data_IF_230702956203
#
_entry.id   IF_230702956203
#
_cell.length_a   1.000
_cell.length_b   1.000
_cell.length_c   1.000
_cell.angle_alpha   90.00
_cell.angle_beta   90.00
_cell.angle_gamma   90.00
#
_symmetry.space_group_name_H-M   'P 1'
#
loop_
_entity.id
_entity.type
_entity.pdbx_description
1 polymer ?
#
# COMPACT_ATOMS: atom_id res chain seq x y z
N UNK A 1 65.15 -0.12 16.66
CA UNK A 1 64.55 0.45 17.56
C UNK A 1 62.70 0.25 18.10
N UNK A 2 62.74 0.33 19.57
CA UNK A 2 61.36 -0.27 19.96
C UNK A 2 60.08 1.03 19.65
N UNK A 3 58.71 0.20 19.27
CA UNK A 3 57.58 1.14 19.60
C UNK A 3 56.97 1.17 20.80
N UNK A 4 56.11 2.28 21.06
CA UNK A 4 55.71 2.01 22.51
C UNK A 4 54.21 1.03 22.36
N UNK A 5 54.13 0.39 23.45
CA UNK A 5 53.31 -0.90 22.91
C UNK A 5 51.94 0.13 23.38
N UNK A 6 50.92 -0.32 22.38
CA UNK A 6 49.28 0.33 22.76
C UNK A 6 48.58 -0.45 23.49
N UNK A 7 47.40 -0.27 23.80
CA UNK A 7 46.42 -1.24 24.24
C UNK A 7 44.98 -0.67 24.52
N UNK A 8 43.73 -0.80 24.22
CA UNK A 8 42.99 -0.03 24.12
C UNK A 8 41.90 0.07 25.12
N UNK A 9 42.67 0.84 25.94
CA UNK A 9 42.14 1.24 27.24
C UNK A 9 41.43 2.51 27.18
N UNK A 10 40.34 2.47 27.72
CA UNK A 10 40.80 4.40 28.22
C UNK A 10 41.17 4.40 29.60
N UNK A 11 41.95 5.44 29.26
CA UNK A 11 42.64 5.89 30.56
C UNK A 11 41.77 7.13 31.05
N UNK A 12 41.54 7.03 32.37
CA UNK A 12 40.94 8.13 33.22
C UNK A 12 41.19 9.82 32.97
N UNK A 13 43.03 9.93 32.74
CA UNK A 13 43.54 11.13 33.00
C UNK A 13 45.03 10.83 31.66
N UNK A 14 45.57 12.04 31.14
CA UNK A 14 46.66 12.10 30.97
C UNK A 14 48.17 12.40 31.70
N UNK A 15 49.04 11.90 32.04
CA UNK A 15 49.55 12.27 33.53
C UNK A 15 50.47 13.18 33.04
N UNK A 16 50.80 14.46 33.90
CA UNK A 16 51.67 15.36 33.79
C UNK A 16 52.91 15.38 34.13
N UNK A 17 53.79 15.42 33.43
CA UNK A 17 55.12 15.17 33.73
C UNK A 17 55.27 16.18 34.80
N UNK A 18 55.95 16.27 36.46
CA UNK A 18 55.96 17.25 36.65
C UNK A 18 57.82 17.13 37.12
N UNK A 19 57.89 18.40 37.57
CA UNK A 19 59.45 18.84 37.60
C UNK A 19 60.22 18.18 38.35
N UNK A 20 60.06 17.43 39.47
CA UNK A 20 60.38 16.67 40.19
C UNK A 20 60.54 15.26 39.88
N UNK A 21 60.04 14.92 38.47
CA UNK A 21 59.79 13.47 38.08
C UNK A 21 61.50 13.54 37.01
N UNK A 22 61.82 11.86 37.35
CA UNK A 22 63.31 11.69 36.76
C UNK A 22 62.90 11.55 35.17
N UNK A 23 64.17 11.88 34.38
CA UNK A 23 63.86 11.47 33.11
C UNK A 23 64.21 10.06 32.78
N UNK A 24 63.33 9.24 33.05
CA UNK A 24 63.29 7.71 32.78
C UNK A 24 62.41 7.03 31.27
N UNK A 25 63.57 6.76 30.17
CA UNK A 25 62.79 5.85 29.30
C UNK A 25 62.44 4.26 29.46
N UNK A 26 62.06 4.05 28.02
CA UNK A 26 61.87 2.27 28.11
C UNK A 26 60.46 2.41 28.69
N UNK A 27 59.58 1.48 28.55
CA UNK A 27 58.30 0.54 28.31
C UNK A 27 57.51 1.38 29.84
N UNK A 28 58.43 1.29 30.61
CA UNK A 28 57.65 1.61 32.32
C UNK A 28 58.51 2.35 32.83
N UNK A 29 59.34 3.56 32.05
CA UNK A 29 59.58 4.71 32.13
C UNK A 29 58.54 5.74 32.23
N UNK A 30 58.52 6.93 32.97
CA UNK A 30 57.47 7.95 33.76
C UNK A 30 57.50 8.93 32.53
N UNK A 31 58.98 9.04 31.64
CA UNK A 31 58.88 10.21 30.42
C UNK A 31 57.98 9.54 29.31
N UNK A 32 57.56 8.26 28.81
CA UNK A 32 56.83 7.46 28.52
C UNK A 32 55.05 7.26 28.55
N UNK A 33 55.00 7.76 29.51
CA UNK A 33 53.59 7.52 30.28
C UNK A 33 52.82 8.13 29.47
N UNK A 34 53.09 9.60 29.70
CA UNK A 34 51.47 10.13 28.75
C UNK A 34 51.34 10.04 27.39
N UNK A 35 52.66 9.55 26.52
CA UNK A 35 52.49 9.28 25.12
C UNK A 35 51.83 7.79 24.85
N UNK A 36 51.65 6.74 26.17
CA UNK A 36 51.00 5.61 26.20
C UNK A 36 49.94 5.57 26.58
N UNK A 37 49.64 6.82 27.66
CA UNK A 37 47.99 7.03 28.01
C UNK A 37 47.09 8.02 26.80
N UNK A 38 47.72 8.47 25.96
CA UNK A 38 47.42 8.69 24.61
C UNK A 38 47.08 8.28 23.64
N UNK A 39 47.89 6.78 23.56
CA UNK A 39 48.08 6.04 22.49
C UNK A 39 46.84 4.79 22.87
N UNK A 40 46.81 4.73 24.00
CA UNK A 40 45.45 3.78 24.76
C UNK A 40 44.72 4.09 24.30
N UNK A 41 44.37 5.72 24.83
CA UNK A 41 42.58 6.34 24.42
C UNK A 41 42.68 6.69 22.88
N UNK A 42 43.66 6.37 22.31
CA UNK A 42 43.21 6.77 20.69
C UNK A 42 43.41 5.31 20.40
N UNK A 43 43.91 3.89 20.46
CA UNK A 43 43.38 2.64 20.12
C UNK A 43 42.03 2.15 20.53
N UNK A 44 41.25 2.83 21.97
CA UNK A 44 39.98 2.69 22.17
C UNK A 44 39.01 3.12 21.52
N UNK A 45 39.21 4.50 20.90
CA UNK A 45 38.44 5.24 20.19
C UNK A 45 38.29 4.84 18.74
N UNK A 46 39.35 4.31 18.28
CA UNK A 46 39.43 3.43 17.09
C UNK A 46 38.88 2.11 16.93
N UNK A 47 38.74 1.26 18.32
CA UNK A 47 38.01 -0.07 18.38
C UNK A 47 36.43 0.27 18.44
N UNK A 48 35.84 1.37 19.34
CA UNK A 48 34.54 2.20 19.40
C UNK A 48 34.22 1.92 17.84
N UNK A 49 34.90 2.70 17.72
CA UNK A 49 34.19 3.45 15.56
C UNK A 49 34.50 2.20 14.76
N UNK A 50 35.37 1.76 15.00
CA UNK A 50 35.19 -0.19 14.31
C UNK A 50 34.14 -0.87 14.69
N UNK A 51 33.93 -0.43 15.82
CA UNK A 51 32.81 -1.55 16.47
C UNK A 51 31.07 -1.21 16.10
N UNK A 52 31.22 0.75 16.01
CA UNK A 52 30.32 1.16 15.80
C UNK A 52 29.93 1.10 13.90
N UNK A 53 30.93 1.09 13.58
CA UNK A 53 31.02 1.12 12.10
C UNK A 53 30.25 -0.61 11.53
N UNK A 54 30.68 -1.21 12.02
CA UNK A 54 30.48 -2.67 12.15
C UNK A 54 28.87 -3.01 12.14
N UNK A 55 28.44 -2.51 13.35
CA UNK A 55 27.25 -2.43 13.78
C UNK A 55 26.23 -1.31 13.02
N UNK A 56 26.67 -0.41 12.25
CA UNK A 56 25.72 0.26 11.28
C UNK A 56 25.82 0.16 9.87
N UNK A 57 26.79 -0.73 9.24
CA UNK A 57 26.74 -1.85 8.26
C UNK A 57 26.00 -3.13 8.02
N UNK A 58 25.44 -3.82 9.91
CA UNK A 58 25.12 -4.91 9.65
C UNK A 58 23.84 -4.22 9.85
N UNK A 59 23.45 -3.20 10.32
CA UNK A 59 21.88 -2.64 10.68
C UNK A 59 21.37 -2.83 9.21
N UNK A 60 22.30 -1.45 7.97
CA UNK A 60 21.98 -1.32 7.15
C UNK A 60 21.47 -2.61 5.74
N UNK A 61 22.16 -3.62 6.26
CA UNK A 61 21.97 -4.78 5.13
C UNK A 61 21.16 -5.39 6.23
N UNK A 62 20.25 -5.40 7.01
CA UNK A 62 19.52 -6.47 8.07
C UNK A 62 18.27 -5.48 7.34
N UNK A 63 17.12 -6.90 7.18
CA UNK A 63 16.00 -6.48 7.45
C UNK A 63 14.98 -6.53 8.21
N UNK A 64 15.76 -6.60 9.64
CA UNK A 64 15.75 -7.13 10.38
C UNK A 64 14.60 -6.25 11.64
N UNK A 65 13.40 -5.54 10.77
CA UNK A 65 12.82 -4.64 11.59
C UNK A 65 11.46 -5.62 12.08
N UNK A 66 10.98 -5.12 13.13
CA UNK A 66 8.92 -5.87 13.52
C UNK A 66 8.48 -5.69 12.05
N UNK A 67 7.54 -6.23 12.10
CA UNK A 67 6.19 -6.04 10.77
C UNK A 67 5.23 -5.63 11.67
N UNK A 68 4.85 -4.56 11.15
CA UNK A 68 3.18 -3.85 11.25
C UNK A 68 2.49 -4.70 11.36
N UNK A 69 1.86 -4.00 12.19
CA UNK A 69 0.42 -4.52 12.97
C UNK A 69 -0.88 -3.50 13.23
N UNK A 70 -2.03 -3.30 13.67
CA UNK A 70 -3.33 -2.96 13.86
C UNK A 70 -2.54 -2.37 15.34
N UNK A 71 -1.42 -2.37 16.10
CA UNK A 71 -1.54 -1.72 17.32
C UNK A 71 0.16 -1.04 17.30
N UNK A 72 1.08 -1.63 16.58
CA UNK A 72 2.21 -0.92 16.45
C UNK A 72 2.84 -1.09 14.79
N UNK A 73 3.70 0.27 14.66
CA UNK A 73 3.85 0.29 13.33
C UNK A 73 5.19 -0.29 13.16
N UNK A 74 5.50 -0.77 11.98
CA UNK A 74 6.63 -1.94 11.66
C UNK A 74 6.31 -1.68 9.52
N UNK A 75 7.43 -2.43 9.11
CA UNK A 75 7.44 -3.35 7.85
C UNK A 75 5.52 -3.81 7.15
N UNK A 76 5.66 -3.85 6.07
CA UNK A 76 4.57 -4.24 5.59
C UNK A 76 4.65 -4.98 4.31
N UNK A 77 4.13 -5.89 4.37
CA UNK A 77 4.31 -6.59 2.28
C UNK A 77 2.97 -6.39 1.63
N UNK A 78 3.11 -5.92 0.41
CA UNK A 78 2.40 -5.22 -0.76
C UNK A 78 1.53 -6.68 -1.03
N UNK A 79 0.56 -6.59 -1.15
CA UNK A 79 -0.20 -7.90 -1.82
C UNK A 79 -0.99 -7.51 -2.92
N UNK A 80 -1.52 -8.34 -4.04
CA UNK A 80 -2.49 -8.18 -5.35
C UNK A 80 -3.62 -9.28 -5.23
N UNK A 81 -3.70 -9.89 -4.10
CA UNK A 81 -4.27 -11.11 -3.83
C UNK A 81 -5.56 -10.55 -3.87
N UNK A 82 -6.95 -11.30 -4.53
CA UNK A 82 -8.25 -11.13 -4.16
C UNK A 82 -8.70 -11.61 -2.94
N UNK A 83 -9.77 -11.19 -2.42
CA UNK A 83 -10.26 -11.87 -1.25
C UNK A 83 -9.51 -12.24 -0.04
N UNK A 84 -8.54 -11.59 0.00
CA UNK A 84 -7.37 -11.99 1.06
C UNK A 84 -8.51 -11.67 2.72
N UNK A 85 -7.90 -12.59 3.55
CA UNK A 85 -8.43 -12.73 4.53
C UNK A 85 -6.40 -12.06 5.40
N UNK A 86 -6.00 -12.12 4.99
CA UNK A 86 -4.42 -11.83 5.79
C UNK A 86 -4.82 -10.06 6.46
N UNK A 87 -4.27 -10.22 7.62
CA UNK A 87 -4.02 -9.34 7.82
C UNK A 87 -2.61 -8.44 8.35
N UNK A 88 -1.74 -9.28 7.66
CA UNK A 88 -0.39 -8.91 7.61
C UNK A 88 0.27 -8.15 6.31
N UNK A 89 -0.61 -8.04 5.24
CA UNK A 89 -0.12 -7.79 3.98
C UNK A 89 -1.45 -6.23 3.72
N UNK A 90 -0.84 -5.16 3.17
CA UNK A 90 -1.32 -4.25 2.31
C UNK A 90 -2.14 -4.52 0.77
N UNK A 91 -2.78 -4.05 0.82
CA UNK A 91 -3.65 -3.93 -0.28
C UNK A 91 -2.88 -3.04 -1.56
N UNK A 92 -2.23 -3.31 -2.61
CA UNK A 92 -1.53 -2.43 -3.52
C UNK A 92 -2.72 -1.52 -3.97
N UNK A 93 -2.26 -0.12 -5.17
CA UNK A 93 -3.18 0.77 -5.79
C UNK A 93 -3.82 0.29 -6.51
N UNK A 94 -3.02 -1.08 -7.42
CA UNK A 94 -3.32 -1.82 -8.91
C UNK A 94 -5.12 -2.60 -8.40
N UNK A 95 -4.38 -3.56 -6.89
CA UNK A 95 -5.88 -4.23 -6.36
C UNK A 95 -6.89 -3.84 -6.31
N UNK A 96 -6.68 -2.50 -5.50
CA UNK A 96 -7.69 -1.52 -5.33
C UNK A 96 -8.84 -0.97 -6.17
N UNK A 97 -7.92 -0.19 -7.34
CA UNK A 97 -8.41 0.37 -8.66
C UNK A 97 -9.09 -1.23 -9.06
N UNK A 98 -8.84 -2.35 -9.48
CA UNK A 98 -9.28 -3.39 -10.16
C UNK A 98 -10.19 -3.66 -9.64
N UNK A 99 -10.15 -3.77 -8.35
CA UNK A 99 -11.82 -4.09 -7.43
C UNK A 99 -12.73 -3.47 -7.83
N UNK A 100 -11.95 -1.65 -7.52
CA UNK A 100 -13.39 -0.53 -7.83
C UNK A 100 -13.96 -0.72 -8.91
N UNK A 101 -13.13 -1.05 -10.18
CA UNK A 101 -13.32 -1.48 -11.55
C UNK A 101 -14.23 -2.19 -11.78
N UNK A 102 -14.13 -3.16 -11.14
CA UNK A 102 -15.02 -4.75 -11.02
C UNK A 102 -16.35 -4.45 -10.62
N UNK A 103 -16.85 -3.37 -9.65
CA UNK A 103 -17.66 -3.44 -8.83
C UNK A 103 -18.68 -2.15 -9.91
N UNK A 104 -17.59 -1.22 -10.14
CA UNK A 104 -18.55 0.14 -10.87
C UNK A 104 -18.62 -0.14 -12.60
N UNK A 105 -17.63 -0.68 -13.20
CA UNK A 105 -17.95 -1.32 -14.41
C UNK A 105 -18.38 -2.53 -14.88
N UNK A 106 -17.80 -2.79 -13.84
CA UNK A 106 -18.82 -4.91 -13.98
C UNK A 106 -19.76 -5.44 -13.31
N UNK A 107 -20.45 -4.76 -12.74
CA UNK A 107 -21.76 -5.24 -12.13
C UNK A 107 -22.15 -6.03 -12.82
N UNK A 108 -22.05 -7.51 -12.33
CA UNK A 108 -22.42 -8.69 -13.41
C UNK A 108 -23.78 -8.25 -13.98
N UNK A 109 -23.78 -8.59 -15.25
CA UNK A 109 -24.63 -8.56 -16.28
C UNK A 109 -25.97 -8.44 -15.94
N UNK A 110 -26.33 -9.32 -14.92
CA UNK A 110 -27.06 -9.20 -13.44
C UNK A 110 -27.63 -8.04 -12.77
N UNK A 111 -26.80 -7.07 -12.65
CA UNK A 111 -26.86 -5.97 -11.84
C UNK A 111 -27.19 -4.51 -12.80
N UNK A 112 -26.13 -4.92 -13.92
CA UNK A 112 -26.72 -4.08 -14.83
C UNK A 112 -28.37 -3.43 -15.50
N UNK A 113 -29.29 -3.19 -14.27
CA UNK A 113 -30.25 -3.18 -13.99
C UNK A 113 -31.13 -2.12 -14.77
N UNK A 114 -30.46 -0.87 -14.65
CA UNK A 114 -30.80 0.62 -15.88
C UNK A 114 -30.79 0.23 -17.04
N UNK A 115 -29.52 -0.87 -18.04
CA UNK A 115 -29.05 -0.62 -19.21
C UNK A 115 -30.10 -1.87 -19.99
N UNK A 116 -30.50 -3.05 -18.70
CA UNK A 116 -30.86 -4.00 -19.34
C UNK A 116 -32.64 -3.62 -19.38
N UNK A 117 -33.06 -2.65 -18.43
CA UNK A 117 -34.31 -2.03 -18.53
C UNK A 117 -34.36 -1.40 -19.69
N UNK A 118 -33.69 -0.71 -20.20
CA UNK A 118 -33.59 0.24 -21.37
C UNK A 118 -33.26 -0.74 -22.52
N UNK A 119 -32.53 -1.91 -22.67
CA UNK A 119 -32.67 -2.60 -23.64
C UNK A 119 -34.21 -3.27 -23.93
N UNK A 120 -34.61 -4.16 -22.62
CA UNK A 120 -35.90 -4.62 -22.59
C UNK A 120 -37.13 -3.51 -23.34
N UNK A 121 -36.98 -2.23 -23.28
CA UNK A 121 -37.87 -1.28 -23.69
C UNK A 121 -37.65 -0.63 -24.87
N UNK A 122 -36.49 -1.34 -25.75
CA UNK A 122 -36.28 -1.03 -26.90
C UNK A 122 -35.03 0.12 -26.87
N UNK A 123 -34.70 0.48 -25.91
CA UNK A 123 -34.10 1.66 -25.85
C UNK A 123 -34.61 2.98 -26.09
N UNK A 124 -36.19 2.62 -25.99
CA UNK A 124 -36.81 3.91 -26.57
C UNK A 124 -37.28 4.75 -25.17
N UNK A 125 -36.93 6.14 -25.54
CA UNK A 125 -36.81 7.37 -24.54
C UNK A 125 -38.36 7.71 -24.49
N UNK A 126 -38.93 7.06 -25.56
CA UNK A 126 -40.71 7.41 -25.46
C UNK A 126 -41.46 6.22 -25.44
N UNK A 127 -41.09 5.28 -25.09
CA UNK A 127 -41.87 3.87 -24.81
C UNK A 127 -43.22 4.07 -24.07
N UNK A 128 -43.31 4.96 -22.96
CA UNK A 128 -44.89 5.28 -22.87
C UNK A 128 -45.48 5.70 -24.12
N UNK A 129 -45.42 6.64 -24.42
CA UNK A 129 -45.89 7.64 -25.39
C UNK A 129 -45.88 6.76 -26.71
N UNK A 130 -45.02 5.92 -27.59
CA UNK A 130 -45.75 4.46 -28.36
C UNK A 130 -46.50 3.42 -27.91
N UNK A 131 -46.26 3.55 -26.43
CA UNK A 131 -47.49 2.31 -26.36
C UNK A 131 -48.88 2.93 -26.25
N UNK A 132 -48.71 4.12 -25.54
CA UNK A 132 -50.31 5.25 -25.66
C UNK A 132 -50.91 5.69 -27.28
N UNK A 133 -49.98 5.30 -27.89
CA UNK A 133 -50.21 5.71 -29.47
C UNK A 133 -51.08 4.63 -29.85
N UNK A 134 -50.25 3.03 -29.69
CA UNK A 134 -51.17 1.96 -30.48
C UNK A 134 -52.23 1.48 -29.81
N UNK A 135 -52.48 2.00 -28.60
CA UNK A 135 -53.42 1.79 -27.48
C UNK A 135 -55.11 2.58 -27.87
N UNK A 136 -54.53 3.71 -28.06
CA UNK A 136 -55.35 4.31 -28.93
C UNK A 136 -55.67 3.98 -30.33
N UNK A 137 -54.97 3.80 -30.70
CA UNK A 137 -55.41 3.08 -32.56
C UNK A 137 -56.54 1.91 -32.31
N UNK A 138 -55.88 0.91 -31.73
CA UNK A 138 -56.81 0.01 -31.00
C UNK A 138 -58.26 0.22 -30.77
N UNK A 139 -58.27 1.20 -30.12
CA UNK A 139 -59.53 1.35 -30.01
C UNK A 139 -60.35 2.46 -30.42
N UNK A 140 -60.30 3.00 -31.53
CA UNK A 140 -60.56 3.57 -32.77
C UNK A 140 -62.24 3.17 -33.37
N UNK A 141 -62.97 3.42 -32.46
CA UNK A 141 -64.38 3.68 -31.98
C UNK A 141 -65.13 3.53 -33.59
N UNK A 142 -64.67 4.21 -34.80
CA UNK A 142 -64.92 4.81 -35.82
C UNK A 142 -64.28 3.51 -37.18
N UNK A 143 -63.72 2.93 -36.70
CA UNK A 143 -62.81 1.60 -37.26
C UNK A 143 -63.31 0.20 -36.91
N UNK A 144 -64.07 0.37 -35.66
CA UNK A 144 -64.64 -0.98 -34.92
C UNK A 144 -65.50 -1.63 -36.10
N UNK A 145 -65.72 -2.63 -37.16
CA UNK A 145 -66.72 -3.14 -38.02
C UNK A 145 -66.54 -2.40 -39.29
N UNK A 146 -65.46 -1.48 -39.84
CA UNK A 146 -65.38 -1.19 -41.14
C UNK A 146 -65.06 -1.85 -42.04
N UNK A 147 -64.55 -3.01 -41.53
CA UNK A 147 -64.93 -4.20 -42.42
C UNK A 147 -66.21 -4.97 -43.18
N UNK A 148 -67.20 -4.73 -42.37
CA UNK A 148 -68.39 -5.48 -42.76
C UNK A 148 -68.80 -4.48 -43.77
N UNK A 149 -69.08 -5.07 -44.97
CA UNK A 149 -69.69 -4.66 -46.21
C UNK A 149 -71.19 -4.36 -46.27
N UNK A 150 -71.98 -4.92 -45.13
CA UNK A 150 -73.40 -4.46 -45.15
C UNK A 150 -73.83 -4.65 -43.94
N UNK A 151 -73.36 -2.67 -43.16
CA UNK A 151 -73.80 -2.74 -41.66
C UNK A 151 -75.24 -3.43 -41.17
N UNK A 152 -76.29 -3.13 -42.23
CA UNK A 152 -77.65 -3.19 -41.82
C UNK A 152 -78.20 -4.57 -42.46
N UNK A 153 -77.31 -5.19 -43.02
CA UNK A 153 -77.66 -6.67 -43.37
C UNK A 153 -76.98 -7.34 -42.13
N UNK A 154 -75.86 -6.95 -41.75
CA UNK A 154 -74.99 -7.74 -40.49
C UNK A 154 -76.17 -7.76 -39.00
N UNK A 155 -76.71 -6.42 -38.91
CA UNK A 155 -77.56 -6.25 -38.27
C UNK A 155 -78.93 -7.25 -38.14
N UNK A 156 -79.75 -7.08 -38.97
CA UNK A 156 -80.37 -8.07 -39.27
C UNK A 156 -80.17 -9.56 -39.18
N UNK A 157 -79.23 -9.98 -39.30
CA UNK A 157 -78.81 -11.40 -39.30
C UNK A 157 -78.57 -11.74 -37.10
N UNK A 158 -78.53 -10.49 -36.78
CA UNK A 158 -77.89 -10.93 -35.36
C UNK A 158 -79.19 -11.42 -34.60
N UNK A 159 -80.46 -11.96 -34.84
CA UNK A 159 -81.51 -12.26 -34.13
C UNK A 159 -82.09 -11.23 -33.67
#
# INVERSE_FOLDING_TARGET
MSYLKESPTWEDGIYQIETSDPVLGGPEGITNRPPRELANRTAWLKQQLEGTQAALESHANSRNHPDATLAAKGFVQLSNATYSQDETTAATPKLVNDRVNAVVGNAPSDLDTLNKLAQAISNNPKFAESVTQLLSQKLAKNENGADIPDKNLFIKNLG
#
